data_IF_385485173427
#
_entry.id   IF_385485173427
#
_cell.length_a   1.000
_cell.length_b   1.000
_cell.length_c   1.000
_cell.angle_alpha   90.00
_cell.angle_beta   90.00
_cell.angle_gamma   90.00
#
_symmetry.space_group_name_H-M   'P 1'
#
loop_
_entity.id
_entity.type
_entity.pdbx_description
1 polymer ?
#
# COMPACT_ATOMS: atom_id res chain seq x y z
N UNK A 1 -6.15 -5.70 11.82
CA UNK A 1 -6.07 -5.36 10.76
C UNK A 1 -6.43 -3.76 10.56
N UNK A 2 -7.73 -3.35 11.20
CA UNK A 2 -7.82 -1.91 11.18
C UNK A 2 -7.31 -1.10 11.73
N UNK A 3 -6.74 -1.47 13.02
CA UNK A 3 -6.30 -0.97 14.38
C UNK A 3 -4.44 -0.85 13.65
N UNK A 4 -3.46 -1.77 13.16
CA UNK A 4 -1.73 -1.93 12.97
C UNK A 4 -2.53 -0.88 10.94
N UNK A 5 -3.62 -1.21 10.04
CA UNK A 5 -3.68 0.00 8.93
C UNK A 5 -3.52 1.23 9.56
N UNK A 6 -4.41 1.57 10.53
CA UNK A 6 -4.53 2.96 11.37
C UNK A 6 -2.88 3.76 11.67
N UNK A 7 -2.41 2.45 12.18
CA UNK A 7 -0.60 2.79 12.81
C UNK A 7 0.12 3.32 11.54
N UNK A 8 -0.05 2.66 10.39
CA UNK A 8 0.49 2.45 9.18
C UNK A 8 0.36 4.13 8.29
N UNK A 9 -1.10 4.03 8.70
CA UNK A 9 -1.23 5.63 8.01
C UNK A 9 -0.87 6.40 8.87
N UNK A 10 -0.55 6.65 10.18
CA UNK A 10 0.33 7.78 11.35
C UNK A 10 1.60 7.97 10.91
N UNK A 11 2.06 6.83 10.51
CA UNK A 11 3.42 6.74 10.12
C UNK A 11 4.05 7.25 8.50
N UNK A 12 2.96 7.26 7.67
CA UNK A 12 3.15 7.55 6.39
C UNK A 12 2.92 9.05 6.16
N UNK A 13 2.24 9.41 7.23
CA UNK A 13 2.10 10.81 7.86
C UNK A 13 3.32 11.54 8.61
N UNK A 14 3.98 10.95 9.51
CA UNK A 14 4.90 11.18 10.13
C UNK A 14 6.54 11.31 8.86
N UNK A 15 6.24 9.95 7.75
CA UNK A 15 7.51 9.97 7.24
C UNK A 15 7.24 11.72 5.97
N UNK A 16 5.57 11.26 5.53
CA UNK A 16 5.59 13.10 4.39
C UNK A 16 6.25 14.08 5.54
N UNK A 17 5.82 14.52 6.62
CA UNK A 17 6.07 15.32 7.14
C UNK A 17 7.79 15.65 7.69
N UNK A 18 8.37 14.38 8.22
CA UNK A 18 9.89 14.50 8.32
C UNK A 18 10.35 14.78 6.81
N UNK A 19 10.30 14.34 6.07
CA UNK A 19 10.61 14.54 4.09
C UNK A 19 10.30 16.36 4.30
N UNK A 20 9.38 16.61 4.49
CA UNK A 20 9.11 17.87 4.23
C UNK A 20 9.61 18.88 4.65
N UNK A 21 10.50 18.72 5.72
CA UNK A 21 11.49 19.72 6.69
C UNK A 21 12.56 18.98 6.44
N UNK A 22 13.20 17.80 5.56
CA UNK A 22 14.28 17.61 5.65
C UNK A 22 15.11 16.86 6.23
N UNK A 23 14.20 15.98 7.38
CA UNK A 23 14.68 15.07 8.67
C UNK A 23 14.50 13.48 7.72
N UNK A 24 15.42 13.53 7.37
CA UNK A 24 15.72 11.97 6.61
C UNK A 24 15.82 10.79 7.63
N UNK A 25 16.46 10.69 8.78
CA UNK A 25 16.42 9.90 9.44
C UNK A 25 15.23 9.19 9.87
N UNK A 26 14.23 10.81 10.75
CA UNK A 26 12.85 10.59 11.14
C UNK A 26 12.25 9.95 10.13
N UNK A 27 11.90 10.19 8.67
CA UNK A 27 11.14 9.74 7.53
C UNK A 27 11.90 8.04 7.60
N UNK A 28 13.19 7.48 7.59
CA UNK A 28 13.76 6.44 7.63
C UNK A 28 13.11 5.27 9.02
N UNK A 29 13.23 5.98 9.79
CA UNK A 29 12.82 5.26 11.23
C UNK A 29 11.20 5.08 11.00
N UNK A 30 10.32 6.23 11.09
CA UNK A 30 8.77 6.11 10.68
C UNK A 30 8.29 5.22 9.31
N UNK A 31 9.43 5.22 8.04
CA UNK A 31 9.01 4.40 7.28
C UNK A 31 9.20 2.46 7.90
N UNK A 32 10.21 2.54 8.34
CA UNK A 32 10.04 0.99 8.97
C UNK A 32 9.33 0.56 9.75
N UNK A 33 8.77 1.46 10.97
CA UNK A 33 7.73 1.36 11.60
C UNK A 33 5.96 1.07 11.37
N UNK A 34 6.51 1.43 9.52
CA UNK A 34 5.25 1.84 8.72
C UNK A 34 4.68 0.79 7.89
N UNK A 35 6.24 -0.44 7.58
CA UNK A 35 6.11 -1.53 7.11
C UNK A 35 5.77 -2.48 8.19
N UNK A 36 6.32 -2.47 9.09
CA UNK A 36 6.04 -3.26 10.09
C UNK A 36 4.77 -3.62 10.71
N UNK A 37 3.95 -2.46 10.66
CA UNK A 37 2.31 -2.73 10.95
C UNK A 37 1.54 -2.95 9.94
N UNK A 38 2.32 -3.04 8.46
CA UNK A 38 1.65 -3.28 7.40
C UNK A 38 1.60 -4.82 7.27
N UNK A 39 3.14 -5.24 7.79
CA UNK A 39 3.22 -6.72 7.98
C UNK A 39 2.42 -7.87 9.15
N UNK A 40 2.27 -6.63 9.89
CA UNK A 40 1.05 -7.21 11.22
C UNK A 40 0.20 -7.66 10.59
N UNK A 41 -0.85 -6.29 9.56
CA UNK A 41 -1.72 -6.43 8.96
C UNK A 41 -2.06 -7.40 8.34
N UNK A 42 -0.74 -8.21 7.33
CA UNK A 42 -0.57 -9.11 6.95
C UNK A 42 -0.39 -10.52 6.94
N UNK A 43 -0.30 -10.57 8.37
CA UNK A 43 -0.26 -11.73 9.17
C UNK A 43 -1.51 -11.94 9.83
N UNK A 44 -2.40 -10.70 10.24
CA UNK A 44 -3.69 -11.15 10.95
C UNK A 44 -4.56 -11.59 9.68
N UNK A 45 -3.97 -11.20 8.29
CA UNK A 45 -5.21 -11.45 7.14
C UNK A 45 -5.09 -13.12 7.14
N UNK A 46 -3.75 -13.30 7.39
CA UNK A 46 -3.46 -14.92 6.68
C UNK A 46 -3.75 -15.42 8.17
N UNK A 47 -4.64 -14.90 9.08
CA UNK A 47 -5.08 -15.66 10.78
C UNK A 47 -3.95 -15.86 11.80
N UNK A 48 -2.64 -15.26 11.44
CA UNK A 48 -1.54 -15.77 12.40
C UNK A 48 -2.11 -14.35 13.54
N UNK A 49 -2.39 -14.68 14.22
CA UNK A 49 -3.05 -14.10 15.59
C UNK A 49 -2.04 -13.68 16.33
N UNK A 50 -1.03 -14.28 16.42
CA UNK A 50 0.31 -13.84 17.28
C UNK A 50 0.50 -11.87 17.07
N UNK A 51 1.04 -11.17 17.93
CA UNK A 51 1.49 -9.85 17.69
C UNK A 51 2.64 -9.97 18.59
N UNK A 52 3.72 -9.50 18.12
CA UNK A 52 4.93 -8.73 18.07
C UNK A 52 6.12 -9.01 17.51
N UNK A 53 6.43 -7.95 17.34
CA UNK A 53 8.30 -7.68 16.59
C UNK A 53 8.96 -8.53 16.57
N UNK A 54 9.27 -9.30 17.81
CA UNK A 54 10.28 -10.08 18.19
C UNK A 54 10.27 -11.12 16.89
N UNK A 55 9.22 -11.63 16.89
CA UNK A 55 8.95 -13.02 15.36
C UNK A 55 8.68 -12.53 14.47
N UNK A 56 8.46 -11.53 14.13
CA UNK A 56 7.92 -11.09 12.90
C UNK A 56 8.67 -11.36 11.12
N UNK A 57 9.79 -11.89 11.24
CA UNK A 57 10.64 -12.06 9.75
C UNK A 57 10.00 -13.68 9.79
N UNK A 58 10.46 -14.00 11.14
CA UNK A 58 9.89 -15.47 11.17
C UNK A 58 8.40 -16.40 10.56
N UNK A 59 7.94 -15.26 11.22
CA UNK A 59 6.29 -15.22 10.81
C UNK A 59 6.04 -15.46 9.74
N UNK A 60 6.63 -14.04 9.16
CA UNK A 60 6.33 -14.06 7.73
C UNK A 60 7.19 -15.42 6.62
N UNK A 61 8.11 -15.74 7.24
CA UNK A 61 9.10 -16.51 5.98
C UNK A 61 8.43 -18.13 6.36
N UNK A 62 7.45 -18.71 7.47
CA UNK A 62 7.26 -19.48 7.63
C UNK A 62 5.26 -19.78 7.55
N UNK A 63 5.04 -18.79 6.66
CA UNK A 63 3.36 -18.78 6.20
C UNK A 63 3.63 -18.64 4.81
N UNK A 64 3.20 -19.91 4.36
CA UNK A 64 2.79 -20.06 2.39
C UNK A 64 2.23 -19.19 2.10
N UNK A 65 1.00 -18.46 2.42
CA UNK A 65 0.40 -17.32 2.18
C UNK A 65 1.05 -16.22 1.81
N UNK A 66 2.48 -15.60 2.51
CA UNK A 66 3.09 -14.67 2.68
C UNK A 66 4.36 -14.62 1.63
N UNK A 67 4.64 -16.20 0.94
CA UNK A 67 5.57 -16.43 0.81
C UNK A 67 6.30 -15.71 -0.72
N UNK A 68 5.23 -14.92 -1.55
CA UNK A 68 5.65 -14.19 -2.38
C UNK A 68 5.93 -12.85 -2.43
N UNK A 69 5.79 -11.99 -0.78
CA UNK A 69 6.13 -10.98 -0.71
C UNK A 69 7.31 -11.24 0.40
N UNK A 70 7.76 -12.45 1.19
CA UNK A 70 8.44 -12.13 2.21
C UNK A 70 9.87 -12.18 2.18
N UNK A 71 10.65 -11.77 0.48
CA UNK A 71 11.88 -11.50 0.54
C UNK A 71 11.90 -10.15 0.51
N UNK A 72 11.17 -9.35 -0.33
CA UNK A 72 10.31 -7.56 -0.32
C UNK A 72 10.32 -7.33 1.22
N UNK A 73 9.45 -8.08 2.37
CA UNK A 73 9.87 -7.91 3.72
C UNK A 73 10.85 -7.44 4.18
N UNK A 74 11.75 -8.59 3.52
CA UNK A 74 13.22 -9.07 4.52
C UNK A 74 14.26 -7.78 4.09
N UNK A 75 13.83 -7.73 2.77
CA UNK A 75 14.70 -6.61 2.00
C UNK A 75 14.11 -5.30 2.75
N UNK A 76 13.47 -5.16 2.73
CA UNK A 76 13.03 -3.30 2.71
C UNK A 76 12.87 -2.96 4.52
N UNK A 77 12.65 -3.93 5.26
CA UNK A 77 13.19 -3.77 6.74
C UNK A 77 14.82 -3.93 7.07
N UNK A 78 15.62 -4.07 6.14
CA UNK A 78 16.56 -4.56 6.62
C UNK A 78 17.82 -4.29 6.05
N UNK A 79 17.50 -3.11 5.25
CA UNK A 79 17.97 -2.34 4.01
C UNK A 79 18.92 -1.15 4.80
N UNK A 80 20.14 -1.46 4.99
CA UNK A 80 21.18 -0.33 5.99
C UNK A 80 20.77 1.26 5.54
N UNK A 81 20.93 1.51 6.64
CA UNK A 81 21.05 3.48 6.71
C UNK A 81 22.01 4.08 6.77
N UNK A 82 22.94 4.07 5.87
CA UNK A 82 24.44 5.11 5.57
C UNK A 82 24.02 6.40 5.91
N UNK A 83 25.69 7.13 5.04
CA UNK A 83 24.92 8.42 4.76
C UNK A 83 24.53 8.54 4.11
N UNK A 84 23.55 8.65 3.35
CA UNK A 84 22.48 8.81 2.10
C UNK A 84 22.13 10.30 1.98
N UNK A 85 21.85 10.93 1.20
CA UNK A 85 21.15 11.79 0.39
C UNK A 85 19.71 11.93 0.95
N UNK A 86 19.12 13.23 0.86
CA UNK A 86 17.84 12.95 1.27
C UNK A 86 17.02 12.83 -0.05
N UNK A 87 17.49 12.49 -1.49
CA UNK A 87 16.87 11.84 -2.48
C UNK A 87 16.71 10.80 -2.73
N UNK A 88 17.98 10.08 -2.13
CA UNK A 88 18.22 8.36 -1.89
C UNK A 88 17.39 7.91 -0.84
N UNK A 89 16.94 8.79 0.53
CA UNK A 89 16.27 8.54 1.75
C UNK A 89 14.65 8.37 1.36
N UNK A 90 14.54 9.68 -0.07
CA UNK A 90 13.26 10.05 -0.65
C UNK A 90 12.16 8.34 -0.93
N UNK A 91 13.43 7.98 -2.15
CA UNK A 91 13.47 7.02 -2.69
C UNK A 91 12.78 5.41 -1.88
N UNK A 92 14.28 4.95 -0.61
CA UNK A 92 14.00 4.24 -0.02
C UNK A 92 12.56 4.79 0.75
N UNK A 93 12.03 5.09 1.55
CA UNK A 93 10.97 5.22 2.23
C UNK A 93 9.39 5.38 1.44
N UNK A 94 10.19 5.95 -0.36
CA UNK A 94 8.63 6.06 -0.59
C UNK A 94 8.65 4.45 -1.25
N UNK A 95 9.04 3.56 -1.90
CA UNK A 95 8.85 1.90 -1.59
C UNK A 95 8.89 1.38 -0.56
N UNK A 96 8.87 1.82 0.49
CA UNK A 96 8.39 1.10 1.93
C UNK A 96 7.22 1.69 2.40
N UNK A 97 6.81 3.20 1.97
CA UNK A 97 5.11 3.20 2.05
C UNK A 97 4.44 2.53 0.85
N UNK A 98 4.79 2.51 -0.38
CA UNK A 98 3.78 1.82 -1.39
C UNK A 98 4.11 0.26 -1.34
N UNK A 99 4.81 -0.29 -0.74
CA UNK A 99 4.79 -1.65 -0.33
C UNK A 99 3.43 -1.86 1.37
N UNK A 100 4.04 -0.91 1.66
CA UNK A 100 2.69 -0.74 2.95
C UNK A 100 1.57 -0.92 2.59
N UNK A 101 1.06 -0.22 1.75
CA UNK A 101 -0.21 0.25 1.13
C UNK A 101 -0.68 -0.92 0.51
N UNK A 102 0.21 -1.68 -0.34
CA UNK A 102 0.01 -2.82 -0.96
C UNK A 102 -0.17 -4.06 0.02
N UNK A 103 0.35 -4.53 0.82
CA UNK A 103 0.15 -5.37 2.32
C UNK A 103 -1.33 -5.14 2.90
N UNK A 104 -1.68 -3.98 3.21
CA UNK A 104 -2.36 -3.44 3.60
C UNK A 104 -4.14 -3.47 2.99
N UNK A 105 -4.04 -3.54 1.29
CA UNK A 105 -4.75 -3.21 0.48
C UNK A 105 -5.45 -4.28 0.23
N UNK A 106 -4.61 -5.54 0.28
CA UNK A 106 -4.72 -6.98 -0.15
C UNK A 106 -5.67 -7.46 1.22
N UNK A 107 -5.12 -7.31 2.13
CA UNK A 107 -5.43 -7.58 3.70
C UNK A 107 -6.87 -7.27 3.81
N UNK A 108 -6.77 -5.88 4.09
CA UNK A 108 -8.44 -5.33 4.28
C UNK A 108 -9.33 -5.71 3.28
N UNK A 109 -8.80 -5.90 1.60
CA UNK A 109 -10.09 -6.54 1.08
C UNK A 109 -10.45 -7.26 1.11
N UNK A 110 -9.42 -8.56 0.97
CA UNK A 110 -9.76 -9.93 0.36
C UNK A 110 -9.52 -10.71 1.79
N UNK A 111 -8.94 -10.42 2.96
CA UNK A 111 -8.32 -10.98 4.28
C UNK A 111 -9.10 -10.76 5.50
N UNK A 112 -10.01 -9.86 4.90
CA UNK A 112 -11.28 -9.35 6.30
C UNK A 112 -12.00 -10.28 6.79
N UNK A 113 -13.05 -10.86 6.09
CA UNK A 113 -13.86 -11.77 6.10
C UNK A 113 -13.54 -13.13 6.50
N UNK A 114 -12.68 -13.31 5.87
CA UNK A 114 -12.05 -15.04 5.37
C UNK A 114 -10.71 -14.82 5.20
N UNK A 115 -9.81 -15.54 6.33
CA UNK A 115 -8.36 -15.70 5.52
C UNK A 115 -7.98 -15.42 4.49
N UNK A 116 -6.87 -14.85 3.75
CA UNK A 116 -5.95 -14.70 2.97
C UNK A 116 -5.08 -16.47 2.59
N UNK A 117 -5.50 -16.86 1.35
CA UNK A 117 -4.41 -17.99 1.57
C UNK A 117 -3.60 -17.76 0.71
N UNK A 118 -3.08 -16.61 -0.13
CA UNK A 118 -2.10 -16.33 -0.92
C UNK A 118 -1.63 -14.74 -1.03
N UNK A 119 -0.99 -13.83 -0.67
CA UNK A 119 -0.90 -12.63 -0.90
C UNK A 119 -0.18 -12.11 -2.01
N UNK A 120 -0.79 -11.27 -2.88
CA UNK A 120 0.01 -11.56 -4.63
C UNK A 120 1.69 -10.42 -4.36
N UNK A 121 2.43 -10.85 -5.00
CA UNK A 121 4.04 -10.11 -4.88
C UNK A 121 3.58 -8.87 -5.30
N UNK A 122 4.58 -8.15 -4.86
CA UNK A 122 4.76 -6.59 -5.09
C UNK A 122 5.06 -5.96 -6.59
N UNK A 123 4.99 -5.51 -7.04
CA UNK A 123 5.54 -5.25 -8.52
C UNK A 123 5.93 -4.07 -8.41
N UNK A 124 7.71 -4.41 -9.33
CA UNK A 124 8.08 -2.95 -9.75
C UNK A 124 8.06 -2.45 -11.08
N UNK A 125 6.09 -1.90 -10.90
CA UNK A 125 5.56 -1.33 -12.19
C UNK A 125 5.65 0.03 -12.54
N UNK A 126 6.24 0.78 -11.31
CA UNK A 126 6.00 2.31 -10.84
C UNK A 126 6.32 2.94 -11.74
N UNK A 127 7.33 2.86 -12.66
CA UNK A 127 7.94 3.12 -14.06
C UNK A 127 7.83 3.53 -15.21
N UNK A 128 6.65 2.33 -15.57
CA UNK A 128 5.86 2.18 -16.69
C UNK A 128 5.23 3.38 -17.42
N UNK A 129 4.82 4.13 -16.90
CA UNK A 129 3.92 5.43 -16.98
C UNK A 129 2.57 5.27 -16.83
N UNK A 130 2.25 4.26 -16.58
CA UNK A 130 0.57 4.25 -16.18
C UNK A 130 0.30 5.12 -14.44
N UNK A 131 -0.87 5.12 -14.29
CA UNK A 131 -1.23 5.23 -12.99
C UNK A 131 -0.57 4.91 -11.60
N UNK A 132 -0.38 5.82 -10.77
CA UNK A 132 0.38 4.88 -9.20
C UNK A 132 -0.04 5.90 -7.87
N UNK A 133 -0.36 4.73 -7.16
CA UNK A 133 -0.80 4.87 -6.00
C UNK A 133 -0.01 6.53 -5.22
N UNK A 134 -0.48 6.80 -4.51
CA UNK A 134 0.07 7.96 -3.99
C UNK A 134 0.75 7.22 -2.72
N UNK A 135 2.07 6.96 -2.30
CA UNK A 135 2.92 6.44 -1.42
C UNK A 135 2.47 6.55 -0.01
N UNK A 136 1.53 7.69 0.12
CA UNK A 136 1.26 7.92 1.47
C UNK A 136 0.01 8.34 1.57
N UNK A 137 -0.87 7.58 1.02
CA UNK A 137 -2.08 7.40 1.23
C UNK A 137 -2.34 5.32 1.43
N UNK A 138 -3.10 5.24 2.61
CA UNK A 138 -3.28 4.37 3.51
C UNK A 138 -4.56 3.87 3.31
N UNK A 139 -4.90 2.61 2.75
CA UNK A 139 -6.94 2.18 2.51
C UNK A 139 -6.83 2.00 4.36
N UNK A 140 -8.10 2.42 5.22
CA UNK A 140 -8.74 2.08 5.77
C UNK A 140 -10.08 1.14 6.03
N UNK A 141 -10.17 0.27 6.47
CA UNK A 141 -11.53 -0.50 6.76
C UNK A 141 -12.16 0.06 7.75
N UNK A 142 -13.56 -0.29 8.11
CA UNK A 142 -14.40 0.16 8.91
C UNK A 142 -15.27 -0.95 8.78
N UNK A 143 -16.28 -1.57 9.78
CA UNK A 143 -17.06 -2.46 10.04
C UNK A 143 -18.43 -2.34 8.80
N UNK A 144 -18.89 -1.17 8.29
CA UNK A 144 -19.54 -0.77 6.93
C UNK A 144 -19.01 0.47 5.78
N UNK A 145 -18.12 0.51 6.04
CA UNK A 145 -17.00 1.93 5.34
C UNK A 145 -15.84 1.87 5.24
N UNK A 146 -15.15 2.31 3.63
CA UNK A 146 -13.87 2.29 3.78
C UNK A 146 -13.29 3.93 3.26
N UNK A 147 -12.24 3.78 3.82
CA UNK A 147 -11.38 5.46 3.65
C UNK A 147 -10.18 5.00 3.01
N UNK A 148 -9.79 6.20 2.33
CA UNK A 148 -8.18 6.40 2.06
C UNK A 148 -7.78 7.79 2.95
N UNK A 149 -6.74 7.61 3.65
CA UNK A 149 -6.32 8.37 4.09
C UNK A 149 -5.09 8.61 3.37
N UNK A 150 -4.63 10.25 3.37
CA UNK A 150 -3.19 10.99 3.53
C UNK A 150 -3.17 11.41 4.40
N UNK A 151 -1.51 12.29 4.31
CA UNK A 151 -1.47 13.11 5.68
C UNK A 151 -1.89 14.33 5.95
N UNK A 152 -2.51 14.71 4.64
CA UNK A 152 -3.29 16.06 4.81
C UNK A 152 -5.07 15.99 4.88
N UNK A 153 -5.31 14.91 4.38
CA UNK A 153 -7.16 14.23 3.77
C UNK A 153 -7.11 12.95 4.25
N UNK A 154 -8.84 13.01 4.05
CA UNK A 154 -9.02 11.60 4.15
C UNK A 154 -10.26 11.74 3.62
N UNK A 155 -10.58 10.78 2.97
CA UNK A 155 -11.90 10.75 2.79
C UNK A 155 -13.05 9.32 2.48
N UNK A 156 -14.18 9.18 3.05
CA UNK A 156 -14.88 8.35 2.65
C UNK A 156 -15.53 7.62 1.47
N UNK A 157 -15.19 6.46 1.25
CA UNK A 157 -15.14 5.62 0.00
C UNK A 157 -16.08 4.41 -0.23
N UNK A 158 -15.61 3.63 -1.07
CA UNK A 158 -16.28 2.05 -1.45
C UNK A 158 -15.29 1.17 -1.60
N UNK A 159 -15.35 -0.15 -1.40
CA UNK A 159 -14.47 -0.93 -1.41
C UNK A 159 -14.21 -0.78 -3.13
N UNK A 160 -15.27 -0.99 -4.29
CA UNK A 160 -14.57 -0.53 -5.32
C UNK A 160 -13.64 0.46 -5.89
N UNK A 161 -13.24 1.35 -5.01
CA UNK A 161 -12.43 2.92 -5.26
C UNK A 161 -10.92 1.99 -4.88
N UNK A 162 -11.50 1.67 -3.20
CA UNK A 162 -10.47 0.93 -2.71
C UNK A 162 -9.38 -0.33 -4.01
N UNK A 163 -10.13 -0.55 -4.45
CA UNK A 163 -9.93 -1.89 -5.52
C UNK A 163 -9.07 -1.18 -6.92
N UNK A 164 -9.54 -0.12 -7.78
CA UNK A 164 -8.92 0.32 -8.46
C UNK A 164 -7.61 1.19 -7.75
N UNK A 165 -8.19 2.04 -6.74
CA UNK A 165 -6.77 2.84 -5.82
C UNK A 165 -5.22 1.58 -6.13
N UNK A 166 -5.73 0.43 -5.77
CA UNK A 166 -4.91 -1.14 -5.33
C UNK A 166 -4.50 -1.22 -6.62
N UNK A 167 -4.89 -1.30 -7.39
CA UNK A 167 -4.17 -1.52 -8.87
C UNK A 167 -3.19 -0.59 -9.86
N UNK A 168 -3.57 0.49 -9.27
CA UNK A 168 -3.09 1.98 -9.56
C UNK A 168 -1.35 1.39 -9.30
N UNK A 169 -0.65 0.79 -10.43
CA UNK A 169 0.59 0.26 -9.59
C UNK A 169 1.63 0.57 -10.65
N UNK A 170 1.27 1.44 -11.73
CA UNK A 170 2.23 2.01 -12.42
C UNK A 170 2.07 1.46 -13.97
N UNK A 171 1.27 0.31 -14.23
CA UNK A 171 1.11 -0.22 -15.14
C UNK A 171 0.33 0.31 -16.02
N UNK A 172 0.48 0.37 -17.53
CA UNK A 172 -0.05 0.74 -18.21
C UNK A 172 -1.62 0.45 -18.35
N UNK A 173 -2.60 2.19 -19.07
CA UNK A 173 -3.84 1.89 -18.26
C UNK A 173 -4.83 1.36 -19.04
N UNK A 174 -4.33 0.42 -19.85
CA UNK A 174 -5.34 -0.65 -20.89
C UNK A 174 -4.90 -2.29 -20.03
N UNK A 175 -3.61 -2.08 -19.68
CA UNK A 175 -3.38 -3.43 -18.75
C UNK A 175 -4.12 -3.26 -16.99
N UNK A 176 -4.21 -2.14 -17.13
CA UNK A 176 -5.07 -1.75 -15.25
C UNK A 176 -6.37 -2.25 -15.67
N UNK A 177 -7.36 -1.36 -17.08
CA UNK A 177 -8.46 -1.82 -17.17
C UNK A 177 -8.81 -3.00 -17.25
N UNK A 178 -7.85 -3.90 -17.82
CA UNK A 178 -8.11 -5.53 -18.53
C UNK A 178 -7.68 -5.70 -17.20
N UNK A 179 -7.04 -5.81 -16.45
CA UNK A 179 -7.14 -5.80 -14.60
C UNK A 179 -8.32 -6.18 -14.46
N UNK A 180 -8.66 -4.85 -13.70
CA UNK A 180 -9.74 -4.41 -13.38
C UNK A 180 -10.94 -5.20 -13.70
N UNK A 181 -11.69 -5.26 -14.95
CA UNK A 181 -12.71 -5.92 -16.09
C UNK A 181 -12.66 -7.53 -15.37
N UNK A 182 -11.22 -7.71 -15.35
CA UNK A 182 -11.21 -9.80 -15.04
C UNK A 182 -11.80 -9.79 -13.81
N UNK A 183 -12.32 -9.07 -12.68
CA UNK A 183 -12.73 -9.10 -11.41
C UNK A 183 -14.07 -9.13 -11.34
N UNK A 184 -14.96 -9.89 -10.59
CA UNK A 184 -16.36 -10.07 -10.57
C UNK A 184 -16.74 -8.84 -10.42
N UNK A 185 -16.11 -7.70 -9.71
CA UNK A 185 -16.45 -6.67 -8.85
C UNK A 185 -16.64 -6.20 -9.63
N UNK A 186 -16.04 -5.58 -10.92
CA UNK A 186 -16.09 -4.80 -11.75
C UNK A 186 -16.24 -5.68 -13.10
N UNK A 187 -17.01 -6.60 -13.24
CA UNK A 187 -17.50 -7.32 -14.29
C UNK A 187 -18.76 -6.23 -14.98
N UNK A 188 -18.74 -5.74 -16.08
CA UNK A 188 -19.76 -5.15 -16.71
C UNK A 188 -20.26 -3.35 -16.15
N UNK A 189 -18.77 -3.09 -15.26
CA UNK A 189 -18.62 -1.78 -15.25
C UNK A 189 -17.95 -1.17 -16.70
N UNK A 190 -18.37 0.18 -17.23
CA UNK A 190 -18.21 0.54 -18.92
C UNK A 190 -16.69 1.70 -18.66
N UNK A 191 -15.78 1.09 -19.56
CA UNK A 191 -14.67 2.14 -19.55
C UNK A 191 -14.51 3.29 -19.20
N UNK A 192 -15.61 4.38 -19.29
CA UNK A 192 -15.82 5.31 -19.28
C UNK A 192 -16.27 5.65 -17.14
N UNK A 193 -16.96 4.44 -16.51
CA UNK A 193 -16.95 4.90 -15.75
C UNK A 193 -15.70 4.56 -14.44
N UNK A 194 -14.72 3.10 -15.22
CA UNK A 194 -13.78 3.43 -14.50
C UNK A 194 -12.93 4.46 -14.99
N UNK A 195 -12.64 5.39 -15.90
CA UNK A 195 -12.25 6.41 -15.83
C UNK A 195 -12.52 7.65 -15.62
N UNK A 196 -13.79 7.96 -14.98
CA UNK A 196 -14.25 8.91 -14.19
C UNK A 196 -13.85 8.42 -12.80
N UNK A 197 -14.15 7.26 -12.08
CA UNK A 197 -13.39 6.66 -10.70
C UNK A 197 -11.73 7.13 -10.57
N UNK A 198 -11.22 6.79 -11.71
CA UNK A 198 -9.55 6.89 -11.86
C UNK A 198 -9.34 8.36 -11.41
N UNK A 199 -10.09 9.38 -12.67
CA UNK A 199 -9.68 10.57 -12.45
C UNK A 199 -10.23 11.34 -11.33
N UNK A 200 -11.28 10.86 -10.75
CA UNK A 200 -11.60 10.96 -9.54
C UNK A 200 -10.71 10.65 -8.51
N UNK A 201 -9.69 9.74 -8.34
CA UNK A 201 -9.15 9.32 -7.23
C UNK A 201 -7.90 10.06 -7.53
N UNK A 202 -7.24 10.54 -8.96
CA UNK A 202 -6.31 11.65 -9.27
C UNK A 202 -6.54 13.02 -8.80
N UNK A 203 -8.14 13.63 -8.39
CA UNK A 203 -8.29 14.62 -8.06
C UNK A 203 -8.30 14.98 -6.71
N UNK A 204 -8.50 13.89 -5.95
CA UNK A 204 -8.18 13.39 -4.55
C UNK A 204 -6.85 13.30 -4.13
N UNK A 205 -6.20 13.01 -4.80
CA UNK A 205 -4.39 13.64 -4.94
C UNK A 205 -4.18 11.90 -4.12
N UNK A 206 -4.78 10.86 -4.42
CA UNK A 206 -4.38 9.20 -3.78
C UNK A 206 -3.84 8.26 -5.11
N UNK A 207 -4.15 8.99 -6.04
CA UNK A 207 -3.34 9.08 -7.32
C UNK A 207 -2.89 9.71 -8.26
N UNK A 208 -1.67 9.38 -8.70
CA UNK A 208 -0.67 10.34 -10.05
C UNK A 208 -0.72 9.61 -11.53
N UNK A 209 -1.44 10.43 -12.16
CA UNK A 209 -0.93 9.79 -13.78
C UNK A 209 0.73 9.99 -13.54
N UNK A 210 1.19 9.25 -14.64
CA UNK A 210 2.69 9.37 -14.83
C UNK A 210 2.74 10.77 -16.30
N UNK A 211 2.83 12.04 -15.08
CA UNK A 211 2.81 13.50 -15.90
C UNK A 211 4.37 13.32 -17.11
N UNK A 212 4.52 13.40 -18.18
CA UNK A 212 5.43 13.42 -18.66
C UNK A 212 6.64 14.12 -18.28
N UNK A 213 7.85 13.37 -17.77
CA UNK A 213 8.21 13.66 -17.00
C UNK A 213 9.81 13.45 -17.87
#
# INVERSE_FOLDING_TARGET
>A
MSRTAWYASSFAEDVAGALHIGDGLTALQASVIGVEEAVECALAAVDDLYIGRKFLLRRVFRNAALSAVSDDVYHLLSQPVGDLSLREVTEIVTRRMRFAGHLIAWSLREGWDTPLRSLPAFPDTWTHGGPTRNPWTIPIRFPRSWGLISPQTGFSTTAAMVGIWRESDGRPTDELYHALRSRDEFSGISPELLDAALTQLVECDVVALATNR
#
